data_IF_033763640032
#
_entry.id   IF_033763640032
#
_cell.length_a   1.000
_cell.length_b   1.000
_cell.length_c   1.000
_cell.angle_alpha   90.00
_cell.angle_beta   90.00
_cell.angle_gamma   90.00
#
_symmetry.space_group_name_H-M   'P 1'
#
loop_
_entity.id
_entity.type
_entity.pdbx_description
1 polymer ?
#
# COMPACT_ATOMS: atom_id res chain seq x y z
N UNK A 1 2.13 -19.53 -9.38
CA UNK A 1 1.39 -18.28 -9.29
C UNK A 1 0.52 -18.00 -8.27
N UNK A 2 -0.12 -18.29 -7.82
CA UNK A 2 -0.93 -18.23 -6.40
C UNK A 2 -0.76 -16.87 -6.09
N UNK A 3 0.23 -16.08 -5.42
CA UNK A 3 0.19 -15.37 -4.68
C UNK A 3 -0.02 -13.84 -5.11
N UNK A 4 -0.23 -14.02 -6.94
CA UNK A 4 -0.23 -12.90 -7.35
C UNK A 4 -1.22 -12.06 -7.74
N UNK A 5 -2.55 -12.91 -7.87
CA UNK A 5 -4.00 -12.64 -7.92
C UNK A 5 -5.03 -11.51 -6.89
N UNK A 6 -4.31 -11.83 -5.08
CA UNK A 6 -4.33 -11.13 -4.59
C UNK A 6 -3.81 -9.39 -4.60
N UNK A 7 -2.95 -8.71 -5.81
CA UNK A 7 -2.63 -7.72 -5.97
C UNK A 7 -3.16 -7.08 -7.07
N UNK A 8 -3.43 -8.04 -8.16
CA UNK A 8 -4.12 -7.39 -9.67
C UNK A 8 -5.23 -6.24 -9.12
N UNK A 9 -5.18 -5.11 -10.15
CA UNK A 9 -6.27 -4.28 -10.64
C UNK A 9 -7.70 -4.55 -11.13
N UNK A 10 -8.49 -4.69 -11.04
CA UNK A 10 -9.76 -4.71 -11.53
C UNK A 10 -9.69 -5.15 -12.66
N UNK A 11 -9.01 -4.18 -13.32
CA UNK A 11 -9.13 -4.27 -14.75
C UNK A 11 -7.87 -5.16 -15.48
N UNK A 12 -6.82 -6.27 -14.97
CA UNK A 12 -5.92 -7.12 -15.06
C UNK A 12 -6.94 -8.20 -14.58
N UNK A 13 -7.69 -8.52 -13.63
CA UNK A 13 -8.28 -9.54 -13.63
C UNK A 13 -9.13 -9.82 -14.36
N UNK A 14 -10.40 -8.94 -15.02
CA UNK A 14 -11.48 -8.42 -15.91
C UNK A 14 -10.75 -8.69 -17.29
N UNK A 15 -9.35 -9.37 -17.74
CA UNK A 15 -8.64 -9.14 -18.89
C UNK A 15 -9.00 -7.87 -19.56
N UNK A 16 -9.17 -6.39 -18.96
CA UNK A 16 -9.65 -5.33 -20.06
C UNK A 16 -7.85 -4.50 -20.08
N UNK A 17 -8.36 -3.79 -21.08
CA UNK A 17 -7.31 -3.31 -21.15
C UNK A 17 -6.72 -2.35 -20.54
N UNK A 18 -5.32 -2.61 -20.12
CA UNK A 18 -4.54 -1.60 -19.11
C UNK A 18 -3.75 -1.10 -19.18
N UNK A 19 -3.43 -0.12 -17.92
CA UNK A 19 -2.57 1.12 -18.36
C UNK A 19 -1.55 1.23 -16.87
N UNK A 20 -0.74 2.05 -16.77
CA UNK A 20 0.05 2.39 -15.56
C UNK A 20 -0.81 2.44 -14.51
N UNK A 21 -1.87 2.82 -14.01
CA UNK A 21 -2.82 3.35 -13.16
C UNK A 21 -3.21 1.60 -12.67
N UNK A 22 -2.43 0.38 -13.24
CA UNK A 22 -2.80 -0.99 -12.62
C UNK A 22 -1.92 -1.23 -12.19
N UNK A 23 -0.14 -0.88 -12.03
CA UNK A 23 0.15 -0.59 -11.21
C UNK A 23 0.40 0.12 -9.64
N UNK A 24 -0.37 1.35 -9.53
CA UNK A 24 -0.52 2.19 -8.55
C UNK A 24 -1.70 1.42 -7.70
N UNK A 25 -2.60 0.51 -8.55
CA UNK A 25 -3.63 -0.24 -7.43
C UNK A 25 -2.87 -1.51 -6.72
N UNK A 26 -1.89 -1.86 -7.59
CA UNK A 26 -0.79 -2.79 -6.79
C UNK A 26 -0.15 -2.35 -6.08
N UNK A 27 0.73 -1.10 -6.42
CA UNK A 27 1.36 -0.61 -5.32
C UNK A 27 0.95 0.00 -3.58
N UNK A 28 -0.74 0.41 -4.19
CA UNK A 28 -1.63 0.58 -3.18
C UNK A 28 -1.75 -0.68 -2.40
N UNK A 29 -2.21 -1.73 -2.99
CA UNK A 29 -2.37 -3.22 -1.96
C UNK A 29 -1.07 -2.96 -0.68
N UNK A 30 -0.01 -3.19 -1.84
CA UNK A 30 0.99 -3.58 -0.99
C UNK A 30 1.26 -2.30 0.30
N UNK A 31 1.25 -1.29 0.02
CA UNK A 31 1.35 -0.23 1.23
C UNK A 31 0.26 -0.15 2.11
N UNK A 32 -1.23 -0.48 1.81
CA UNK A 32 -2.00 -1.35 2.65
C UNK A 32 -1.25 -1.75 4.04
N UNK A 33 -0.87 -3.42 3.00
CA UNK A 33 -0.54 -4.32 3.53
C UNK A 33 0.55 -4.39 4.71
N UNK A 34 1.41 -3.50 4.25
CA UNK A 34 2.68 -3.11 4.99
C UNK A 34 2.31 -2.14 6.34
N UNK A 35 1.14 -1.62 6.25
CA UNK A 35 0.77 -0.13 7.25
C UNK A 35 -0.11 -1.26 8.09
N UNK A 36 -0.73 -2.23 7.65
CA UNK A 36 -1.91 -2.62 8.30
C UNK A 36 -1.29 -4.25 8.69
N UNK A 37 -0.72 -5.10 8.18
CA UNK A 37 -0.31 -6.37 8.50
C UNK A 37 -1.23 -7.35 7.93
N UNK A 38 -2.32 -6.70 6.96
CA UNK A 38 -3.73 -7.61 6.54
C UNK A 38 -3.79 -7.21 5.45
N UNK A 39 -3.54 -8.43 4.38
CA UNK A 39 -4.31 -8.57 3.28
C UNK A 39 -5.30 -7.83 2.56
N UNK A 40 -5.73 -6.99 1.70
CA UNK A 40 -6.95 -6.30 1.40
C UNK A 40 -7.71 -7.86 0.69
N UNK A 41 -7.00 -8.69 -0.29
CA UNK A 41 -7.61 -9.96 -0.93
C UNK A 41 -6.68 -10.97 -0.79
N UNK A 42 -7.35 -11.73 0.29
CA UNK A 42 -6.72 -12.85 0.35
C UNK A 42 -7.38 -14.07 -0.41
N UNK A 43 -6.92 -14.59 -1.77
CA UNK A 43 -7.51 -14.77 -2.76
C UNK A 43 -6.52 -15.76 -3.04
N UNK A 44 -6.79 -17.12 -3.43
CA UNK A 44 -5.90 -18.10 -4.56
C UNK A 44 -6.82 -18.44 -5.63
N UNK A 45 -7.81 -18.08 -6.31
CA UNK A 45 -8.32 -18.39 -7.59
C UNK A 45 -8.50 -17.05 -8.05
N UNK A 46 -8.56 -16.94 -9.67
CA UNK A 46 -9.09 -15.83 -10.55
C UNK A 46 -10.39 -15.24 -10.04
N UNK A 47 -11.61 -16.36 -9.81
CA UNK A 47 -12.74 -16.17 -9.65
C UNK A 47 -12.99 -16.00 -8.69
N UNK A 48 -12.35 -16.27 -7.07
CA UNK A 48 -12.29 -15.38 -5.68
C UNK A 48 -12.24 -14.04 -6.01
N UNK A 49 -10.58 -13.54 -6.95
CA UNK A 49 -10.64 -12.51 -7.08
C UNK A 49 -11.37 -11.33 -7.55
N UNK A 50 -12.29 -11.99 -8.51
CA UNK A 50 -13.63 -11.31 -9.25
C UNK A 50 -14.20 -10.93 -8.23
N UNK A 51 -14.94 -12.05 -7.34
CA UNK A 51 -16.14 -11.79 -6.66
C UNK A 51 -15.85 -11.15 -5.44
N UNK A 52 -14.73 -11.03 -4.82
CA UNK A 52 -14.31 -10.16 -3.56
C UNK A 52 -13.97 -8.48 -4.21
N UNK A 53 -13.46 -8.19 -5.77
CA UNK A 53 -13.45 -6.84 -6.42
C UNK A 53 -14.88 -6.47 -6.74
N UNK A 54 -15.83 -7.24 -6.49
CA UNK A 54 -17.19 -6.95 -7.56
C UNK A 54 -18.01 -6.78 -5.92
N UNK A 55 -17.76 -7.64 -4.93
CA UNK A 55 -18.93 -6.98 -3.69
C UNK A 55 -17.81 -6.96 -2.34
N UNK A 56 -16.78 -6.92 -2.14
CA UNK A 56 -15.93 -6.50 -0.78
C UNK A 56 -15.90 -4.87 -1.24
N UNK A 57 -16.04 -4.47 0.35
CA UNK A 57 -16.23 -2.92 1.01
C UNK A 57 -14.65 -3.03 1.39
N UNK A 58 -13.69 -2.65 0.54
CA UNK A 58 -11.94 -2.22 1.63
C UNK A 58 -12.42 -1.72 2.71
N UNK A 59 -11.55 -1.98 4.12
CA UNK A 59 -11.41 -1.53 5.37
C UNK A 59 -10.84 -0.31 5.31
N UNK A 60 -11.02 1.37 5.57
CA UNK A 60 -9.87 2.36 6.02
C UNK A 60 -8.58 1.40 6.64
N UNK A 61 -7.76 1.63 6.19
CA UNK A 61 -6.18 1.22 6.66
C UNK A 61 -6.55 2.02 8.26
N UNK A 62 -6.41 2.78 8.89
CA UNK A 62 -6.32 3.27 10.14
C UNK A 62 -7.56 2.51 10.65
N UNK A 63 -8.80 2.20 10.05
CA UNK A 63 -9.70 1.38 10.87
C UNK A 63 -9.13 -0.11 11.75
N UNK A 64 -7.99 -0.15 11.05
CA UNK A 64 -7.10 -1.53 10.83
C UNK A 64 -5.94 -1.36 12.13
N UNK A 65 -5.41 0.04 11.89
CA UNK A 65 -4.64 0.34 12.78
C UNK A 65 -4.67 2.21 12.87
N UNK A 66 -4.96 2.10 14.30
CA UNK A 66 -5.02 3.56 14.66
C UNK A 66 -3.89 4.63 14.47
N UNK A 67 -2.85 3.38 14.88
CA UNK A 67 -1.49 4.57 14.60
C UNK A 67 -1.27 5.14 12.85
N UNK A 68 -1.91 4.66 12.01
CA UNK A 68 -1.88 5.30 10.90
C UNK A 68 -2.85 6.65 10.48
N UNK A 69 -2.17 7.62 10.30
CA UNK A 69 -2.87 9.26 10.21
C UNK A 69 -3.76 9.33 9.28
N UNK A 70 -5.00 10.09 8.91
CA UNK A 70 -5.76 9.67 8.07
C UNK A 70 -5.03 10.40 6.48
N UNK A 71 -4.31 11.38 6.61
CA UNK A 71 -4.10 11.75 5.76
C UNK A 71 -2.65 10.38 4.92
N UNK A 72 -2.38 9.92 5.07
CA UNK A 72 -1.16 8.70 4.90
C UNK A 72 -2.97 7.49 4.64
N UNK A 73 -3.43 7.16 5.30
CA UNK A 73 -4.94 6.55 4.73
C UNK A 73 -5.20 7.13 3.46
N UNK A 74 -5.32 8.77 3.07
CA UNK A 74 -6.00 8.75 2.28
C UNK A 74 -5.61 8.37 0.94
N UNK A 75 -3.95 8.15 1.02
CA UNK A 75 -3.39 8.19 -0.45
C UNK A 75 -3.56 6.78 -0.30
N UNK A 76 -3.26 5.97 0.72
CA UNK A 76 -3.57 4.84 0.57
C UNK A 76 -4.86 4.18 -0.48
N UNK A 77 -6.14 4.63 0.32
CA UNK A 77 -7.38 4.04 -0.12
C UNK A 77 -7.66 4.68 -1.71
N UNK A 78 -7.32 6.25 -1.98
CA UNK A 78 -7.01 6.49 -3.31
C UNK A 78 -6.59 5.81 -4.16
N UNK A 79 -5.45 5.63 -3.83
CA UNK A 79 -4.52 4.13 -5.06
C UNK A 79 -5.49 2.77 -5.25
N UNK A 80 -5.87 2.59 -4.06
CA UNK A 80 -6.39 1.04 -4.33
C UNK A 80 -8.41 1.03 -4.78
N UNK A 81 -8.39 2.97 -5.15
CA UNK A 81 -10.08 2.45 -5.94
C UNK A 81 -10.40 1.52 -7.21
N UNK A 82 -11.37 1.26 -7.04
CA UNK A 82 -11.50 0.29 -8.26
C UNK A 82 -11.71 0.65 -9.36
N UNK A 83 -12.03 2.24 -9.61
CA UNK A 83 -12.61 1.93 -11.11
C UNK A 83 -10.96 3.29 -11.44
N UNK A 84 -10.12 3.00 -12.29
CA UNK A 84 -9.08 3.38 -12.51
C UNK A 84 -9.07 4.94 -12.38
N UNK A 85 -10.22 5.96 -12.84
CA UNK A 85 -10.51 7.16 -13.13
C UNK A 85 -10.64 7.94 -11.47
N UNK A 86 -10.72 7.54 -10.31
CA UNK A 86 -10.38 7.85 -9.21
C UNK A 86 -9.49 7.62 -8.64
N UNK A 87 -8.09 7.07 -9.34
CA UNK A 87 -6.78 6.83 -8.61
C UNK A 87 -6.01 7.96 -9.21
N UNK A 88 -5.04 8.01 -8.59
CA UNK A 88 -3.86 9.01 -9.17
C UNK A 88 -3.57 8.86 -10.75
N UNK A 89 -3.60 9.46 -10.94
CA UNK A 89 -3.30 9.84 -12.53
C UNK A 89 -2.01 9.09 -13.23
N UNK A 90 -0.85 9.43 -12.44
CA UNK A 90 0.56 8.69 -12.41
C UNK A 90 0.92 8.23 -11.09
N UNK A 91 2.07 7.92 -11.30
CA UNK A 91 2.73 7.85 -10.36
C UNK A 91 3.46 8.40 -9.92
N UNK A 92 3.95 9.42 -10.38
CA UNK A 92 4.61 10.53 -10.07
C UNK A 92 2.91 11.43 -9.02
N UNK A 93 2.41 12.00 -9.60
CA UNK A 93 1.00 12.62 -8.64
C UNK A 93 1.22 11.60 -7.28
N UNK A 94 1.32 10.12 -6.93
CA UNK A 94 1.07 9.12 -5.76
C UNK A 94 2.75 9.24 -5.34
N UNK A 95 3.44 9.79 -5.97
CA UNK A 95 5.03 9.80 -5.03
C UNK A 95 4.97 11.14 -4.32
N UNK A 96 4.57 12.47 -4.54
CA UNK A 96 4.52 13.79 -4.89
C UNK A 96 3.45 13.85 -3.41
N UNK A 97 2.38 12.80 -3.42
CA UNK A 97 1.31 12.90 -2.27
C UNK A 97 1.65 12.58 -1.24
N UNK A 98 2.72 11.21 -1.19
CA UNK A 98 3.97 10.09 -0.19
C UNK A 98 4.86 11.54 0.64
N UNK A 99 5.74 12.18 -0.46
CA UNK A 99 7.38 13.04 -0.18
C UNK A 99 6.50 14.08 1.03
N UNK A 100 5.05 14.78 0.18
CA UNK A 100 4.40 15.82 0.68
C UNK A 100 4.26 15.30 2.08
N UNK A 101 3.21 14.16 2.42
CA UNK A 101 2.85 13.87 3.31
C UNK A 101 4.24 13.14 4.58
N UNK A 102 5.42 13.07 3.56
CA UNK A 102 6.34 13.02 4.93
C UNK A 102 7.28 14.10 5.24
N UNK A 103 7.42 15.34 4.75
CA UNK A 103 7.98 16.42 4.60
C UNK A 103 7.14 17.72 4.69
N UNK A 104 6.10 17.92 4.80
CA UNK A 104 5.01 18.75 5.14
C UNK A 104 5.12 19.43 6.15
N UNK A 105 5.71 18.82 7.56
CA UNK A 105 5.96 19.57 8.97
C UNK A 105 7.18 19.49 9.46
N UNK A 106 7.90 20.20 8.29
CA UNK A 106 9.33 19.77 8.36
C UNK A 106 10.55 19.05 9.04
N UNK A 107 9.98 17.54 9.97
CA UNK A 107 11.01 16.98 10.37
C UNK A 107 10.60 15.20 9.52
N UNK A 108 10.90 15.32 8.49
CA UNK A 108 10.63 14.01 7.56
C UNK A 108 11.38 12.65 8.54
N UNK A 109 10.68 11.59 7.90
CA UNK A 109 11.86 10.60 7.94
C UNK A 109 13.37 10.50 7.96
N UNK A 110 14.36 10.65 8.78
CA UNK A 110 15.84 10.70 8.29
C UNK A 110 16.39 8.67 7.76
N UNK A 111 17.32 8.96 7.75
CA UNK A 111 18.66 7.63 7.80
C UNK A 111 18.33 7.29 8.71
N UNK A 112 19.02 8.01 9.87
CA UNK A 112 19.40 8.18 11.10
C UNK A 112 17.77 7.81 12.23
N UNK A 113 16.30 8.35 11.83
CA UNK A 113 15.20 7.84 12.71
C UNK A 113 15.36 6.51 12.30
N UNK A 114 15.42 5.91 10.92
CA UNK A 114 15.24 4.99 10.67
C UNK A 114 16.39 4.16 11.13
N UNK A 115 17.52 3.89 10.99
CA UNK A 115 18.24 2.84 11.50
C UNK A 115 18.26 3.04 13.53
N UNK A 116 17.38 4.29 13.99
CA UNK A 116 17.23 4.59 15.34
C UNK A 116 16.02 3.23 15.66
N UNK A 117 14.68 3.38 14.85
CA UNK A 117 13.49 2.70 14.71
C UNK A 117 14.33 0.96 14.35
N UNK A 118 15.22 0.71 13.55
CA UNK A 118 15.47 -0.33 12.93
C UNK A 118 16.33 -0.83 14.69
N UNK A 119 16.98 -0.07 15.03
CA UNK A 119 17.93 -1.19 16.41
C UNK A 119 16.68 -1.26 17.17
N UNK A 120 15.59 -0.54 17.22
CA UNK A 120 14.88 -0.71 18.31
C UNK A 120 14.17 -1.94 18.40
N UNK A 121 13.78 -1.88 16.66
CA UNK A 121 13.31 -3.30 16.69
C UNK A 121 13.36 -4.77 16.38
N UNK A 122 15.37 -4.53 16.34
CA UNK A 122 16.11 -5.75 15.63
C UNK A 122 16.91 -5.70 16.57
N UNK A 123 16.82 -5.67 17.83
CA UNK A 123 18.29 -5.09 18.79
C UNK A 123 19.45 -6.39 18.58
N UNK A 124 19.19 -7.12 18.18
CA UNK A 124 20.31 -8.33 17.74
C UNK A 124 21.23 -8.51 16.80
N UNK A 125 20.57 -7.69 15.61
CA UNK A 125 20.96 -7.45 14.39
C UNK A 125 22.18 -6.43 14.81
N UNK A 126 21.27 -5.02 15.65
CA UNK A 126 22.16 -3.98 16.29
C UNK A 126 23.61 -4.38 16.91
N UNK A 127 23.46 -5.02 17.24
CA UNK A 127 24.80 -5.87 17.97
C UNK A 127 26.08 -6.00 17.28
N UNK A 128 25.49 -6.85 16.14
CA UNK A 128 26.51 -7.39 15.04
C UNK A 128 27.51 -5.97 14.37
N UNK A 129 26.91 -5.10 14.20
CA UNK A 129 27.71 -4.17 13.48
C UNK A 129 28.87 -3.33 14.00
N UNK A 130 28.77 -3.80 15.08
CA UNK A 130 29.23 -2.79 16.79
C UNK A 130 31.34 -3.75 17.11
N UNK A 131 31.36 -4.94 16.26
CA UNK A 131 32.20 -6.30 16.22
C UNK A 131 33.39 -6.41 15.38
#
# INVERSE_FOLDING_TARGET
LVGKYGFMSPEQIKLRGTDHRSDIFSLGLVLYEVLTGRRVYDVRTREEMIDKIDHQKIQRANALNPEIPDDLNTIVMRAIEKEPINRYQSVVEMGNALEYYMYHDRYGPTNEKLATYLAEVFPEEAKKEVL
#
